data_IF_473057591028
#
_entry.id   IF_473057591028
#
_cell.length_a   1.000
_cell.length_b   1.000
_cell.length_c   1.000
_cell.angle_alpha   90.00
_cell.angle_beta   90.00
_cell.angle_gamma   90.00
#
_symmetry.space_group_name_H-M   'P 1'
#
loop_
_entity.id
_entity.type
_entity.pdbx_description
1 polymer ?
#
# COMPACT_ATOMS: atom_id res chain seq x y z
N UNK A 1 17.53 17.42 -10.48
CA UNK A 1 16.54 17.23 -11.73
C UNK A 1 15.90 15.83 -11.66
N UNK A 2 14.44 16.43 -11.21
CA UNK A 2 13.28 15.99 -10.84
C UNK A 2 12.83 15.29 -12.41
N UNK A 3 13.23 13.90 -12.34
CA UNK A 3 12.66 12.90 -13.97
C UNK A 3 11.61 13.36 -13.35
N UNK A 4 10.49 13.59 -15.09
CA UNK A 4 9.40 14.02 -14.96
C UNK A 4 7.99 13.09 -14.52
N UNK A 5 7.68 13.33 -13.25
CA UNK A 5 6.31 12.67 -12.72
C UNK A 5 5.27 13.60 -13.71
N UNK A 6 5.43 13.73 -15.14
CA UNK A 6 4.41 14.33 -16.19
C UNK A 6 3.99 13.22 -17.39
N UNK A 7 5.34 11.83 -16.70
CA UNK A 7 4.97 10.68 -17.64
C UNK A 7 3.94 9.75 -17.48
N UNK A 8 3.07 10.23 -16.30
CA UNK A 8 2.23 8.36 -15.58
C UNK A 8 0.56 9.37 -15.57
N UNK A 9 0.65 10.40 -15.81
CA UNK A 9 -0.71 10.91 -15.89
C UNK A 9 -0.77 11.23 -14.28
N UNK A 10 -2.37 12.10 -14.66
CA UNK A 10 -2.28 12.74 -13.32
C UNK A 10 -2.40 11.50 -11.72
N UNK A 11 -2.51 12.56 -10.67
CA UNK A 11 -2.88 11.53 -9.05
C UNK A 11 -4.08 10.13 -9.43
N UNK A 12 -4.97 10.69 -9.54
CA UNK A 12 -6.38 9.75 -10.23
C UNK A 12 -6.23 8.31 -11.03
N UNK A 13 -5.43 8.85 -12.04
CA UNK A 13 -5.14 8.07 -13.16
C UNK A 13 -4.15 7.10 -12.78
N UNK A 14 -3.18 7.95 -11.92
CA UNK A 14 -2.21 6.99 -11.49
C UNK A 14 -2.48 5.85 -10.28
N UNK A 15 -3.25 6.33 -9.22
CA UNK A 15 -4.12 5.41 -8.45
C UNK A 15 -4.99 4.53 -9.16
N UNK A 16 -5.91 5.09 -9.80
CA UNK A 16 -6.39 3.64 -10.94
C UNK A 16 -5.94 2.34 -11.21
N UNK A 17 -4.89 2.98 -11.85
CA UNK A 17 -3.48 1.67 -12.23
C UNK A 17 -3.06 0.99 -11.08
N UNK A 18 -2.28 1.93 -10.11
CA UNK A 18 -1.93 1.57 -8.58
C UNK A 18 -2.74 0.70 -8.58
N UNK A 19 -4.02 0.71 -7.97
CA UNK A 19 -5.24 -0.29 -7.71
C UNK A 19 -5.31 -1.58 -8.33
N UNK A 20 -5.80 -1.71 -9.54
CA UNK A 20 -5.74 -2.80 -10.51
C UNK A 20 -4.68 -3.74 -10.09
N UNK A 21 -3.40 -2.76 -9.93
CA UNK A 21 -2.33 -3.85 -9.95
C UNK A 21 -1.78 -4.40 -8.82
N UNK A 22 -2.06 -3.71 -7.63
CA UNK A 22 -1.93 -3.62 -5.79
C UNK A 22 -2.89 -5.07 -5.99
N UNK A 23 -4.04 -4.87 -6.08
CA UNK A 23 -5.12 -5.71 -5.70
C UNK A 23 -4.98 -6.92 -6.31
N UNK A 24 -4.27 -7.27 -7.59
CA UNK A 24 -3.81 -8.75 -8.69
C UNK A 24 -2.48 -8.98 -7.43
N UNK A 25 -1.79 -8.21 -7.15
CA UNK A 25 -0.27 -9.11 -6.75
C UNK A 25 -0.43 -9.28 -4.87
N UNK A 26 -1.59 -8.28 -4.07
CA UNK A 26 -1.87 -8.72 -3.21
C UNK A 26 -2.92 -10.03 -2.97
N UNK A 27 -3.38 -10.43 -4.00
CA UNK A 27 -4.44 -11.55 -3.89
C UNK A 27 -3.56 -12.87 -4.55
N UNK A 28 -2.87 -12.56 -5.46
CA UNK A 28 -1.73 -13.16 -5.69
C UNK A 28 -0.90 -13.78 -4.27
N UNK A 29 -0.59 -12.73 -3.25
CA UNK A 29 0.56 -12.66 -2.53
C UNK A 29 -0.59 -13.59 -1.43
N UNK A 30 -1.85 -13.02 -0.81
CA UNK A 30 -2.43 -13.78 0.12
C UNK A 30 -2.52 -15.57 -0.16
N UNK A 31 -2.99 -15.75 -1.60
CA UNK A 31 -2.59 -17.54 -2.14
C UNK A 31 -1.31 -18.37 -1.80
N UNK A 32 -0.43 -17.51 -2.03
CA UNK A 32 0.34 -18.17 -2.16
C UNK A 32 1.31 -17.96 -0.76
N UNK A 33 0.52 -17.45 0.72
CA UNK A 33 1.13 -17.23 1.99
C UNK A 33 0.20 -17.85 2.94
N UNK A 34 -1.20 -18.08 2.64
CA UNK A 34 -2.28 -18.71 3.34
C UNK A 34 -2.83 -17.29 3.89
N UNK A 35 -3.02 -16.35 3.87
CA UNK A 35 -3.53 -14.87 3.95
C UNK A 35 -4.86 -15.06 3.11
N UNK A 36 -5.43 -14.01 3.78
CA UNK A 36 -7.09 -13.62 2.78
C UNK A 36 -7.04 -12.20 3.04
N UNK A 37 -7.42 -11.44 1.82
CA UNK A 37 -7.48 -9.92 1.25
C UNK A 37 -9.09 -9.61 2.24
N UNK A 38 -8.72 -8.67 3.19
CA UNK A 38 -9.85 -7.93 3.71
C UNK A 38 -10.43 -6.36 3.07
N UNK A 39 -9.58 -5.78 2.92
CA UNK A 39 -9.79 -4.48 1.99
C UNK A 39 -8.51 -3.86 1.50
N UNK A 40 -8.48 -3.45 0.28
CA UNK A 40 -7.29 -2.16 -0.37
C UNK A 40 -8.05 -1.38 -0.65
N UNK A 41 -7.63 0.06 -0.22
CA UNK A 41 -8.28 1.61 -0.31
C UNK A 41 -6.89 2.29 -0.42
N UNK A 42 -7.42 3.43 -0.89
CA UNK A 42 -6.47 4.59 -1.28
C UNK A 42 -7.47 5.97 -0.54
N UNK A 43 -6.65 6.76 0.00
CA UNK A 43 -6.80 7.83 0.66
C UNK A 43 -6.34 9.23 0.65
N UNK A 44 -6.71 10.56 0.42
CA UNK A 44 -6.21 11.55 -0.24
C UNK A 44 -5.82 12.28 0.99
N UNK A 45 -4.26 12.34 1.68
CA UNK A 45 -4.12 13.34 2.81
C UNK A 45 -3.49 14.50 3.12
N UNK A 46 -3.56 15.31 3.60
CA UNK A 46 -2.79 16.66 3.41
C UNK A 46 -1.34 16.33 3.73
N UNK A 47 -0.67 16.44 3.54
CA UNK A 47 0.96 16.45 4.13
C UNK A 47 1.16 18.05 5.05
N UNK A 48 2.22 17.74 5.86
CA UNK A 48 2.58 19.21 6.51
C UNK A 48 3.11 20.44 5.63
N UNK A 49 3.15 20.16 4.44
CA UNK A 49 3.73 21.35 3.36
C UNK A 49 2.24 21.83 2.98
N UNK A 50 1.23 20.84 2.81
CA UNK A 50 -0.44 20.55 1.92
C UNK A 50 -0.19 20.23 0.51
N UNK A 51 0.44 19.69 0.47
CA UNK A 51 0.47 19.25 -1.25
C UNK A 51 -0.76 17.60 -0.50
N UNK A 52 -0.65 17.38 -2.08
CA UNK A 52 -1.76 16.26 -2.04
C UNK A 52 -0.38 15.09 -1.72
N UNK A 53 -0.75 13.97 -0.83
CA UNK A 53 -0.12 12.73 -0.33
C UNK A 53 -1.64 11.62 -0.76
N UNK A 54 -0.86 10.55 -1.35
CA UNK A 54 -2.30 9.58 -1.13
C UNK A 54 -1.69 8.21 -0.76
N UNK A 55 -2.36 8.26 -0.31
CA UNK A 55 -1.76 6.85 1.08
C UNK A 55 -2.91 5.43 0.59
N UNK A 56 -1.91 4.43 0.39
CA UNK A 56 -2.72 3.25 0.41
C UNK A 56 -2.44 2.33 1.29
N UNK A 57 -3.69 1.53 1.81
CA UNK A 57 -3.78 0.83 3.06
C UNK A 57 -4.80 -0.26 2.14
N UNK A 58 -4.08 -1.74 3.06
CA UNK A 58 -4.26 -2.79 2.76
C UNK A 58 -4.33 -3.29 4.20
N UNK A 59 -5.76 -4.42 4.33
CA UNK A 59 -6.07 -5.27 5.43
C UNK A 59 -6.18 -6.33 5.11
N UNK A 60 -5.26 -7.35 5.53
CA UNK A 60 -5.38 -8.62 5.30
C UNK A 60 -5.61 -9.58 6.42
N UNK A 61 -6.29 -10.15 6.68
CA UNK A 61 -5.80 -11.71 7.63
C UNK A 61 -5.08 -12.32 7.43
N UNK A 62 -4.01 -13.24 8.22
CA UNK A 62 -3.01 -13.68 7.97
C UNK A 62 -2.52 -14.40 9.25
N UNK A 63 -2.54 -15.89 9.65
CA UNK A 63 -2.76 -16.58 11.08
C UNK A 63 -3.53 -16.49 11.94
N UNK A 64 -4.70 -16.12 11.77
CA UNK A 64 -5.55 -15.54 12.65
C UNK A 64 -5.38 -14.33 13.35
N UNK A 65 -4.58 -13.61 12.76
CA UNK A 65 -4.24 -11.88 13.15
C UNK A 65 -5.00 -10.85 11.59
N UNK A 66 -5.20 -9.89 11.83
CA UNK A 66 -5.24 -8.74 11.31
C UNK A 66 -4.17 -8.17 11.08
N UNK A 67 -3.40 -8.07 9.42
CA UNK A 67 -2.75 -7.01 9.67
C UNK A 67 -3.13 -5.64 8.59
N UNK A 68 -2.30 -4.72 9.37
CA UNK A 68 -2.65 -3.40 8.59
C UNK A 68 -1.36 -3.43 7.91
N UNK A 69 -1.28 -2.41 6.29
CA UNK A 69 -0.31 -1.78 6.26
C UNK A 69 -0.58 -0.66 5.23
N UNK A 70 0.28 0.10 5.46
CA UNK A 70 0.01 1.36 5.15
C UNK A 70 1.06 2.31 4.57
N UNK A 71 1.09 2.66 3.11
CA UNK A 71 2.33 3.28 2.54
C UNK A 71 1.39 4.64 1.75
N UNK A 72 2.40 5.90 1.54
CA UNK A 72 2.31 6.57 0.42
C UNK A 72 2.78 6.15 -0.98
N UNK A 73 1.61 6.18 -1.82
CA UNK A 73 1.86 6.08 -3.11
C UNK A 73 2.03 7.37 -4.37
N UNK A 74 1.52 8.70 -3.49
CA UNK A 74 1.71 10.06 -4.67
C UNK A 74 1.89 10.83 -3.61
N UNK A 75 3.28 11.63 -4.14
CA UNK A 75 3.68 11.91 -5.13
C UNK A 75 4.80 10.10 -5.98
N UNK A 76 4.41 10.43 -6.90
CA UNK A 76 4.80 8.49 -7.41
C UNK A 76 6.37 8.78 -7.28
N UNK A 77 7.12 7.51 -7.39
CA UNK A 77 8.45 7.45 -7.44
C UNK A 77 9.06 6.39 -8.69
N UNK A 78 7.91 5.67 -9.09
CA UNK A 78 7.55 4.82 -9.92
C UNK A 78 6.78 4.77 -10.90
N UNK A 79 6.32 3.97 -11.59
CA UNK A 79 5.14 3.47 -12.47
C UNK A 79 4.51 2.53 -11.93
N UNK A 80 3.03 2.69 -11.62
CA UNK A 80 1.72 2.40 -10.93
C UNK A 80 2.08 1.19 -10.61
N UNK A 81 2.16 -0.09 -11.52
CA UNK A 81 2.59 -1.40 -11.79
C UNK A 81 3.94 -1.85 -10.66
N UNK A 82 4.96 -0.99 -11.39
CA UNK A 82 6.50 -1.14 -10.03
C UNK A 82 6.14 -1.17 -8.88
N UNK A 83 5.14 -0.04 -8.45
CA UNK A 83 4.87 0.68 -7.42
C UNK A 83 3.92 -0.65 -6.69
N UNK A 84 2.91 -1.27 -7.41
CA UNK A 84 2.23 -1.97 -6.78
C UNK A 84 3.20 -3.06 -6.37
N UNK A 85 3.91 -3.67 -7.45
CA UNK A 85 4.38 -4.67 -6.73
C UNK A 85 5.65 -4.73 -5.81
N UNK A 86 6.51 -3.40 -5.19
CA UNK A 86 7.08 -3.18 -4.22
C UNK A 86 6.01 -2.51 -2.84
N UNK A 87 4.85 -2.58 -3.05
CA UNK A 87 4.08 -2.56 -2.19
C UNK A 87 3.61 -3.53 -1.64
N UNK A 88 3.18 -4.70 -2.74
CA UNK A 88 3.12 -6.07 -1.86
C UNK A 88 3.79 -6.92 -1.62
N UNK A 89 5.60 -6.62 -1.63
CA UNK A 89 6.49 -6.84 -1.21
C UNK A 89 6.49 -6.36 0.22
N UNK A 90 6.53 -5.34 0.71
CA UNK A 90 6.49 -4.57 1.55
C UNK A 90 5.53 -5.36 2.96
N UNK A 91 4.67 -5.61 2.38
CA UNK A 91 3.07 -5.83 2.78
C UNK A 91 3.63 -7.44 3.27
N UNK A 92 4.42 -8.33 2.29
CA UNK A 92 4.64 -9.56 2.67
C UNK A 92 5.64 -9.57 3.81
N UNK A 93 7.47 -8.81 3.42
CA UNK A 93 8.00 -8.66 4.95
C UNK A 93 6.95 -8.05 6.08
N UNK A 94 6.26 -7.08 5.97
CA UNK A 94 5.41 -6.58 7.12
C UNK A 94 4.55 -7.41 7.98
N UNK A 95 4.14 -8.53 7.35
CA UNK A 95 3.25 -9.93 7.63
C UNK A 95 4.11 -10.95 8.20
N UNK A 96 5.46 -10.92 7.79
CA UNK A 96 6.14 -12.20 7.99
C UNK A 96 7.09 -11.72 9.43
N UNK A 97 7.28 -10.36 9.41
CA UNK A 97 8.09 -9.74 10.37
C UNK A 97 7.47 -9.10 11.75
N UNK A 98 6.28 -8.23 11.59
CA UNK A 98 6.04 -7.00 12.65
C UNK A 98 4.45 -7.92 12.90
N UNK A 99 3.90 -9.11 12.70
CA UNK A 99 2.87 -9.76 13.12
C UNK A 99 3.58 -10.20 14.93
N UNK A 100 3.79 -9.28 15.81
CA UNK A 100 3.71 -9.51 17.44
C UNK A 100 2.42 -10.21 17.41
N UNK A 101 1.79 -11.16 17.96
CA UNK A 101 -0.02 -11.79 18.45
C UNK A 101 0.12 -10.87 19.54
N UNK A 102 -0.54 -10.21 19.34
CA UNK A 102 -1.07 -8.93 20.37
C UNK A 102 -2.12 -8.39 20.07
N UNK A 103 -3.15 -8.49 20.73
CA UNK A 103 -4.14 -7.94 21.57
C UNK A 103 -3.84 -6.51 21.43
N UNK A 104 -4.90 -5.58 21.07
CA UNK A 104 -5.25 -4.18 21.12
C UNK A 104 -4.75 -3.80 20.00
N UNK A 105 -5.19 -3.06 19.21
CA UNK A 105 -5.51 -1.52 18.24
C UNK A 105 -3.83 -0.41 18.64
N UNK A 106 -3.74 -0.51 17.49
CA UNK A 106 -3.07 0.66 17.18
C UNK A 106 -2.69 1.13 16.24
N UNK A 107 -3.09 2.41 16.00
CA UNK A 107 -2.78 3.59 14.54
C UNK A 107 -1.54 3.58 14.14
N UNK A 108 -0.86 3.02 13.62
CA UNK A 108 0.56 2.94 13.12
C UNK A 108 0.55 4.19 12.43
N UNK A 109 1.93 5.12 12.66
CA UNK A 109 1.89 6.25 11.59
C UNK A 109 2.30 6.08 10.58
N UNK A 110 2.05 7.19 9.86
CA UNK A 110 2.57 7.05 8.46
C UNK A 110 3.95 7.16 8.26
N UNK A 111 4.53 6.12 7.52
CA UNK A 111 6.42 6.24 7.29
C UNK A 111 5.99 7.32 5.78
N UNK A 112 6.38 8.76 6.24
CA UNK A 112 6.75 9.76 4.85
C UNK A 112 7.88 9.36 4.21
#
# INVERSE_FOLDING_TARGET
>A
MADDAAGWGGPQEYTDVFLRSALRAVQDLCERRGGELDSLTCEVVPDSTGDVVIAATTVVLFRGNRCVFRRGIWPPSHPATTRAAIYATGLEEHMMTRMVPRLGDDSSPVDL
#
